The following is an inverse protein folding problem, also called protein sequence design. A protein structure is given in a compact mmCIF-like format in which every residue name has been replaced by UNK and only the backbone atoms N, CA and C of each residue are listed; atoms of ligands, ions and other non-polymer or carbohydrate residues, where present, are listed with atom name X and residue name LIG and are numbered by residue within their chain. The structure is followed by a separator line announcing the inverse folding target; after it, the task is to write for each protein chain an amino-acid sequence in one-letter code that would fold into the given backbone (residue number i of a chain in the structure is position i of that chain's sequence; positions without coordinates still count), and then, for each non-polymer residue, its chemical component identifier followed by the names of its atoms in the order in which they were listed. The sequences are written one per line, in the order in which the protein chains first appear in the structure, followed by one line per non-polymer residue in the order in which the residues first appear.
data_IF_030199069510
#
_entry.id   IF_030199069510
#
_cell.length_a   1.000
_cell.length_b   1.000
_cell.length_c   1.000
_cell.angle_alpha   90.00
_cell.angle_beta   90.00
_cell.angle_gamma   90.00
#
_symmetry.space_group_name_H-M   'P 1'
#
loop_
_entity.id
_entity.type
_entity.pdbx_description
1 polymer ?
#
# COMPACT_ATOMS: atom_id res chain seq x y z
N UNK A 1 -20.65 -30.74 24.37
CA UNK A 1 -20.85 -29.38 24.18
C UNK A 1 -21.05 -28.47 25.10
N UNK A 2 -19.79 -27.50 24.70
CA UNK A 2 -19.72 -26.38 26.11
C UNK A 2 -20.75 -25.40 25.91
N UNK A 3 -20.95 -24.80 26.83
CA UNK A 3 -22.00 -23.87 27.39
C UNK A 3 -21.58 -22.58 25.62
N UNK A 4 -20.78 -21.89 25.14
CA UNK A 4 -20.59 -21.43 24.11
C UNK A 4 -20.79 -21.92 23.11
N UNK A 5 -20.97 -22.96 22.43
CA UNK A 5 -21.18 -23.97 21.69
C UNK A 5 -22.60 -23.96 21.69
N UNK A 6 -23.27 -24.53 22.74
CA UNK A 6 -24.64 -24.70 22.67
C UNK A 6 -25.47 -22.74 22.28
N UNK A 7 -24.60 -21.49 22.68
CA UNK A 7 -25.07 -20.49 22.43
C UNK A 7 -24.95 -20.49 21.38
N UNK A 8 -24.03 -20.58 20.44
CA UNK A 8 -23.56 -19.92 19.00
C UNK A 8 -24.46 -20.98 18.33
N UNK A 9 -24.90 -22.12 18.45
CA UNK A 9 -25.92 -23.08 17.35
C UNK A 9 -27.29 -23.03 17.94
N UNK A 10 -27.56 -22.01 19.00
CA UNK A 10 -28.81 -21.16 19.35
C UNK A 10 -29.17 -20.02 18.51
N UNK A 11 -28.14 -19.20 18.00
CA UNK A 11 -28.13 -17.84 17.54
C UNK A 11 -27.48 -18.16 16.35
N UNK A 12 -27.41 -19.26 15.73
CA UNK A 12 -27.31 -19.55 14.62
C UNK A 12 -28.72 -19.76 13.93
N UNK A 13 -29.35 -20.84 14.41
CA UNK A 13 -31.09 -21.21 14.42
C UNK A 13 -31.80 -20.58 14.38
N UNK A 14 -31.22 -18.97 15.05
CA UNK A 14 -32.23 -17.34 15.39
C UNK A 14 -32.50 -17.03 13.57
N UNK A 15 -31.14 -17.27 12.84
CA UNK A 15 -30.53 -16.42 11.95
C UNK A 15 -31.10 -17.18 10.45
N UNK A 16 -31.25 -16.03 9.28
CA UNK A 16 -31.48 -17.09 7.69
C UNK A 16 -30.66 -16.56 7.60
N UNK A 17 -29.64 -17.05 7.57
CA UNK A 17 -28.13 -17.50 6.41
C UNK A 17 -26.94 -17.50 7.31
N UNK A 18 -25.66 -17.06 6.53
CA UNK A 18 -25.19 -17.07 7.46
C UNK A 18 -24.45 -15.56 7.74
N UNK A 19 -23.66 -15.58 8.98
CA UNK A 19 -23.07 -14.29 9.58
C UNK A 19 -21.90 -14.36 9.87
N UNK A 20 -20.77 -13.41 9.84
CA UNK A 20 -19.65 -12.89 10.48
C UNK A 20 -19.53 -13.25 11.99
N UNK A 21 -18.36 -14.08 12.38
CA UNK A 21 -18.12 -14.56 13.46
C UNK A 21 -17.86 -13.01 14.22
N UNK A 22 -17.45 -12.07 14.34
CA UNK A 22 -17.47 -10.56 14.89
C UNK A 22 -19.04 -10.32 15.00
N UNK A 23 -19.96 -10.71 14.36
CA UNK A 23 -21.03 -10.34 14.45
C UNK A 23 -22.22 -11.12 15.24
N UNK A 24 -21.85 -12.33 15.28
CA UNK A 24 -22.16 -13.57 16.47
C UNK A 24 -21.81 -13.42 17.53
N UNK A 25 -20.50 -12.87 17.81
CA UNK A 25 -19.44 -12.41 19.03
C UNK A 25 -20.33 -10.84 19.36
N UNK A 26 -21.50 -10.09 18.67
CA UNK A 26 -22.03 -8.66 19.15
C UNK A 26 -23.47 -9.42 19.46
N UNK A 27 -23.72 -10.43 18.54
CA UNK A 27 -24.97 -10.81 19.57
C UNK A 27 -25.35 -11.47 20.51
N UNK A 28 -24.07 -12.68 20.80
CA UNK A 28 -23.88 -13.23 22.29
C UNK A 28 -23.27 -12.50 23.07
N UNK A 29 -22.93 -10.88 23.09
CA UNK A 29 -22.26 -10.48 23.87
C UNK A 29 -20.79 -10.97 24.42
N UNK A 30 -20.19 -11.64 23.66
CA UNK A 30 -19.16 -12.22 24.17
C UNK A 30 -18.12 -11.67 22.98
N UNK A 31 -16.60 -11.85 23.97
CA UNK A 31 -15.21 -11.36 23.15
C UNK A 31 -15.40 -12.95 21.31
N UNK A 32 -14.84 -11.85 20.43
CA UNK A 32 -14.48 -13.22 19.40
C UNK A 32 -13.82 -14.32 19.51
N UNK A 33 -12.97 -13.99 20.42
CA UNK A 33 -12.03 -15.54 20.81
C UNK A 33 -12.89 -16.88 20.91
N UNK A 34 -13.26 -16.68 21.84
CA UNK A 34 -14.13 -17.68 22.31
C UNK A 34 -15.61 -18.41 21.89
N UNK A 35 -16.15 -17.27 20.63
CA UNK A 35 -17.00 -17.75 19.76
C UNK A 35 -16.17 -18.31 18.52
N UNK A 36 -14.62 -17.30 18.24
CA UNK A 36 -14.25 -18.42 16.94
C UNK A 36 -13.94 -19.96 17.52
N UNK A 37 -13.34 -19.89 18.97
CA UNK A 37 -12.89 -21.39 18.99
C UNK A 37 -14.22 -22.03 19.30
N UNK A 38 -15.32 -21.25 19.70
CA UNK A 38 -16.70 -22.73 19.20
C UNK A 38 -17.33 -23.17 18.24
N UNK A 39 -17.19 -21.68 17.22
CA UNK A 39 -17.25 -22.38 15.92
C UNK A 39 -16.51 -23.40 15.00
N UNK A 40 -15.22 -23.18 15.62
CA UNK A 40 -14.04 -24.26 15.08
C UNK A 40 -14.12 -25.18 15.49
N UNK A 41 -15.05 -26.14 16.60
CA UNK A 41 -15.41 -27.14 17.43
C UNK A 41 -16.42 -27.79 16.83
N UNK A 42 -17.48 -26.74 16.30
CA UNK A 42 -18.82 -27.09 15.83
C UNK A 42 -18.31 -27.21 14.23
N UNK A 43 -17.85 -27.11 13.85
CA UNK A 43 -17.38 -26.79 11.96
C UNK A 43 -16.75 -28.50 12.24
N UNK A 44 -15.42 -28.80 12.97
CA UNK A 44 -15.07 -29.85 13.50
C UNK A 44 -15.76 -31.35 13.59
N UNK A 45 -16.89 -31.23 14.12
CA UNK A 45 -18.05 -32.01 14.42
C UNK A 45 -19.28 -31.87 13.15
N UNK A 46 -18.21 -30.85 12.17
CA UNK A 46 -19.63 -31.01 10.95
C UNK A 46 -21.25 -30.14 11.69
N UNK A 47 -21.40 -29.65 12.52
CA UNK A 47 -22.90 -29.15 12.76
C UNK A 47 -22.92 -27.43 12.22
N UNK A 48 -21.37 -27.13 11.68
CA UNK A 48 -21.33 -25.68 10.96
C UNK A 48 -20.17 -25.44 9.93
N UNK A 49 -20.05 -24.86 8.98
CA UNK A 49 -19.62 -24.75 7.55
C UNK A 49 -19.04 -23.12 7.94
N UNK A 50 -17.56 -22.87 7.63
CA UNK A 50 -17.16 -21.61 8.00
C UNK A 50 -16.44 -21.72 6.19
N UNK A 51 -16.83 -20.27 6.54
CA UNK A 51 -16.32 -19.75 4.80
C UNK A 51 -15.77 -18.63 5.21
N UNK A 52 -14.28 -18.39 4.50
CA UNK A 52 -12.91 -17.24 4.20
C UNK A 52 -12.98 -16.76 3.51
N UNK A 53 -13.42 -15.34 3.07
CA UNK A 53 -13.13 -14.14 2.43
C UNK A 53 -11.79 -13.94 2.42
N UNK A 54 -10.69 -13.72 1.58
CA UNK A 54 -9.68 -12.99 2.09
C UNK A 54 -10.00 -11.69 1.14
N UNK A 55 -9.72 -10.08 2.07
CA UNK A 55 -10.04 -9.05 1.21
C UNK A 55 -7.70 -8.25 1.81
N UNK A 56 -7.50 -8.14 0.91
CA UNK A 56 -6.22 -7.04 0.59
C UNK A 56 -6.63 -5.53 0.95
N UNK A 57 -5.77 -5.35 2.43
CA UNK A 57 -5.67 -4.09 2.55
C UNK A 57 -4.41 -3.26 1.89
N UNK A 58 -4.21 -2.30 1.45
CA UNK A 58 -2.93 -1.88 0.99
C UNK A 58 -2.81 -0.29 2.12
N UNK A 59 -1.46 0.01 2.60
CA UNK A 59 -0.92 0.88 3.85
C UNK A 59 0.05 1.61 2.64
N UNK A 60 0.35 2.71 2.65
CA UNK A 60 1.65 3.34 2.41
C UNK A 60 2.61 3.20 3.28
N UNK A 61 3.56 2.70 2.77
CA UNK A 61 4.95 2.33 3.56
C UNK A 61 5.70 3.53 4.16
N UNK A 62 6.51 3.40 5.37
CA UNK A 62 7.06 4.66 5.49
C UNK A 62 7.90 5.28 4.47
N UNK A 63 8.74 4.40 4.05
CA UNK A 63 9.08 5.50 2.61
C UNK A 63 7.97 6.39 2.13
N UNK A 64 6.83 6.43 1.52
CA UNK A 64 6.12 6.82 0.77
C UNK A 64 5.97 8.11 2.15
N UNK A 65 5.49 8.05 3.74
CA UNK A 65 5.09 9.33 3.66
C UNK A 65 6.22 10.33 4.41
N UNK A 66 7.56 10.14 3.63
CA UNK A 66 8.58 11.20 3.69
C UNK A 66 8.87 11.94 2.62
N UNK A 67 7.87 11.71 1.87
CA UNK A 67 8.12 12.82 0.33
C UNK A 67 6.98 14.13 0.60
N UNK A 68 7.24 15.19 0.47
CA UNK A 68 6.13 16.13 0.32
C UNK A 68 5.18 15.98 -0.49
N UNK A 69 4.22 16.37 -0.11
CA UNK A 69 2.88 16.02 -1.40
C UNK A 69 2.34 15.06 -1.90
N UNK A 70 3.14 13.90 -1.21
CA UNK A 70 2.81 11.99 -1.90
C UNK A 70 3.52 12.18 -3.12
N UNK A 71 4.92 13.25 -3.70
CA UNK A 71 5.35 13.50 -4.93
C UNK A 71 6.63 12.42 -4.80
N UNK A 72 6.59 11.17 -6.01
CA UNK A 72 7.88 10.95 -5.80
C UNK A 72 9.17 10.96 -6.20
N UNK A 73 9.84 10.35 -5.74
CA UNK A 73 11.36 10.86 -5.43
C UNK A 73 11.79 11.59 -7.56
N UNK A 74 11.37 10.70 -8.32
CA UNK A 74 11.71 10.89 -9.39
C UNK A 74 11.09 12.37 -10.16
N UNK A 75 10.30 12.19 -9.76
CA UNK A 75 9.48 13.48 -10.63
C UNK A 75 10.12 14.97 -9.54
N UNK A 76 10.53 14.70 -8.38
CA UNK A 76 11.64 15.76 -7.76
C UNK A 76 12.76 15.89 -8.20
N UNK A 77 13.10 15.22 -8.36
CA UNK A 77 14.65 15.14 -9.35
C UNK A 77 14.41 15.59 -11.10
N UNK A 78 13.44 15.00 -11.73
CA UNK A 78 13.45 15.21 -12.77
C UNK A 78 13.02 17.31 -13.07
N UNK A 79 11.99 17.21 -11.94
CA UNK A 79 12.02 18.89 -11.95
C UNK A 79 12.93 19.79 -11.78
N UNK A 80 13.91 19.16 -10.74
CA UNK A 80 15.17 19.84 -10.24
C UNK A 80 15.90 19.38 -11.60
N UNK A 81 15.99 18.60 -12.03
CA UNK A 81 16.88 19.09 -13.24
C UNK A 81 16.07 20.06 -14.49
N UNK A 82 15.06 19.74 -14.95
CA UNK A 82 14.38 21.10 -15.41
C UNK A 82 14.80 22.50 -15.19
N UNK A 83 14.78 22.36 -13.89
CA UNK A 83 15.34 23.92 -13.19
C UNK A 83 16.27 24.19 -13.10
N UNK A 84 17.39 23.41 -13.18
CA UNK A 84 19.09 23.36 -13.57
C UNK A 84 18.90 23.86 -15.21
N UNK A 85 18.39 24.23 -15.77
CA UNK A 85 18.24 24.66 -17.17
C UNK A 85 18.42 23.32 -17.63
N UNK A 86 18.29 22.24 -17.55
CA UNK A 86 18.05 21.04 -18.28
C UNK A 86 19.10 20.27 -18.31
N UNK A 87 20.35 20.77 -17.50
CA UNK A 87 21.91 19.71 -17.46
C UNK A 87 22.16 19.75 -15.77
N UNK A 88 22.32 18.49 -15.08
CA UNK A 88 23.27 19.01 -13.88
C UNK A 88 23.58 17.62 -13.52
N UNK A 89 24.85 17.61 -12.58
CA UNK A 89 25.21 16.39 -12.07
C UNK A 89 24.75 16.05 -10.57
N UNK A 90 24.31 14.50 -10.34
CA UNK A 90 23.70 13.79 -9.51
C UNK A 90 23.82 14.58 -7.68
N UNK A 91 25.29 15.09 -7.32
CA UNK A 91 25.24 16.33 -6.55
C UNK A 91 24.22 17.59 -6.31
N UNK A 92 24.62 17.69 -7.57
CA UNK A 92 23.67 19.50 -7.85
C UNK A 92 22.35 19.36 -7.58
N UNK A 93 21.82 17.72 -8.00
CA UNK A 93 20.85 17.31 -8.23
C UNK A 93 20.22 17.18 -6.65
N UNK A 94 20.93 16.32 -6.40
CA UNK A 94 20.42 16.55 -4.72
C UNK A 94 20.57 17.32 -4.00
N UNK A 95 21.07 18.10 -4.05
CA UNK A 95 20.83 19.48 -3.53
C UNK A 95 20.08 20.57 -3.86
N UNK A 96 19.59 20.67 -4.95
CA UNK A 96 18.16 21.44 -5.31
C UNK A 96 16.85 20.62 -4.86
N UNK A 97 17.75 19.34 -5.10
CA UNK A 97 15.92 18.54 -4.87
C UNK A 97 15.50 18.57 -3.39
N UNK A 98 16.54 18.62 -2.26
CA UNK A 98 16.84 18.62 -1.37
C UNK A 98 16.39 17.18 -0.75
N UNK A 99 17.05 16.34 -1.84
CA UNK A 99 17.17 14.73 -1.51
C UNK A 99 18.85 14.15 -0.86
N UNK A 100 18.63 13.40 -0.24
CA UNK A 100 19.60 12.01 -0.54
C UNK A 100 20.55 11.77 -1.27
N UNK A 101 22.13 12.13 -1.75
CA UNK A 101 21.99 11.29 -3.06
C UNK A 101 21.41 10.39 -3.68
N UNK A 102 21.40 9.34 -2.30
CA UNK A 102 21.12 7.82 -2.62
C UNK A 102 20.03 7.58 -3.29
N UNK A 103 19.41 8.58 -2.91
CA UNK A 103 17.61 8.82 -3.22
C UNK A 103 17.45 9.27 -4.93
N UNK A 104 18.10 10.25 -4.88
CA UNK A 104 18.70 10.90 -6.80
C UNK A 104 19.12 9.81 -7.31
N UNK A 105 19.87 8.97 -6.94
CA UNK A 105 20.09 7.87 -8.00
C UNK A 105 19.65 6.42 -8.28
N UNK A 106 18.95 6.21 -6.65
CA UNK A 106 17.79 5.27 -7.19
C UNK A 106 16.46 5.49 -7.92
N UNK A 107 16.76 6.82 -8.26
CA UNK A 107 15.73 7.21 -8.91
C UNK A 107 15.83 7.74 -10.38
N UNK A 108 17.61 7.28 -10.68
CA UNK A 108 17.64 7.97 -11.99
C UNK A 108 17.25 6.65 -12.95
N UNK A 109 17.22 5.44 -12.21
CA UNK A 109 16.32 3.72 -13.19
C UNK A 109 15.37 4.36 -14.32
N UNK A 110 14.66 5.03 -12.91
CA UNK A 110 13.26 5.28 -13.52
C UNK A 110 13.40 6.26 -14.61
N UNK A 111 13.86 7.38 -14.27
CA UNK A 111 14.17 8.67 -15.11
C UNK A 111 14.50 8.12 -16.69
N UNK A 112 16.08 7.46 -16.59
CA UNK A 112 16.14 6.97 -17.76
C UNK A 112 15.15 5.82 -18.70
N UNK A 113 14.36 4.98 -17.85
CA UNK A 113 13.34 4.27 -18.46
C UNK A 113 12.69 4.72 -19.48
N UNK A 114 12.04 5.69 -18.57
CA UNK A 114 10.62 6.84 -19.54
C UNK A 114 11.32 7.98 -19.78
N UNK A 115 12.68 7.85 -20.51
CA UNK A 115 13.22 9.26 -21.35
C UNK A 115 13.31 10.18 -20.33
N UNK A 116 12.60 10.38 -19.37
CA UNK A 116 12.63 11.79 -18.97
C UNK A 116 14.33 12.69 -18.16
N UNK A 117 15.37 11.48 -18.55
CA UNK A 117 16.50 12.22 -18.89
C UNK A 117 17.57 11.40 -19.74
N UNK A 118 18.42 11.58 -19.61
CA UNK A 118 19.95 10.43 -20.49
C UNK A 118 20.86 11.05 -19.37
N UNK A 119 21.89 10.11 -19.55
CA UNK A 119 22.68 10.28 -19.02
C UNK A 119 24.44 10.43 -20.18
N UNK A 120 25.03 12.02 -19.70
CA UNK A 120 26.07 12.00 -20.54
C UNK A 120 27.13 12.56 -19.93
N UNK A 121 28.08 11.07 -19.89
CA UNK A 121 29.17 11.38 -18.75
C UNK A 121 28.65 11.40 -17.63
N UNK A 122 29.25 12.21 -16.74
CA UNK A 122 29.02 12.40 -15.17
C UNK A 122 27.55 13.14 -14.72
N UNK A 123 26.87 13.95 -16.08
CA UNK A 123 25.81 14.85 -16.10
C UNK A 123 24.48 14.20 -16.40
N UNK A 124 23.77 14.67 -15.82
CA UNK A 124 22.74 14.12 -16.37
C UNK A 124 21.53 15.35 -17.34
N UNK A 125 21.54 15.14 -18.33
CA UNK A 125 20.87 15.97 -19.47
C UNK A 125 19.28 15.72 -19.19
N UNK A 126 18.18 16.64 -19.62
CA UNK A 126 16.78 16.16 -19.44
C UNK A 126 15.99 15.68 -20.80
N UNK A 127 15.43 14.76 -20.86
CA UNK A 127 14.97 13.82 -21.86
C UNK A 127 13.87 14.88 -22.66
N UNK A 128 13.67 14.45 -23.74
CA UNK A 128 12.28 14.66 -24.35
C UNK A 128 11.34 13.99 -24.10
N UNK A 129 10.67 13.10 -23.57
CA UNK A 129 9.87 12.50 -22.69
C UNK A 129 9.42 13.41 -21.49
N UNK A 130 10.44 13.88 -20.88
CA UNK A 130 9.56 15.03 -19.68
C UNK A 130 8.68 16.30 -19.98
N UNK A 131 7.74 16.35 -19.71
CA UNK A 131 7.17 17.18 -19.89
C UNK A 131 7.01 18.65 -19.73
N UNK A 132 6.88 19.16 -20.77
CA UNK A 132 7.62 21.05 -20.53
C UNK A 132 6.58 21.93 -19.58
N UNK A 133 4.98 21.20 -19.87
CA UNK A 133 3.89 21.77 -18.82
C UNK A 133 3.44 20.62 -18.31
N UNK A 134 2.81 21.24 -17.13
CA UNK A 134 2.19 20.15 -16.56
C UNK A 134 2.84 19.02 -16.22
N UNK A 135 2.75 18.30 -15.04
CA UNK A 135 3.04 16.78 -14.62
C UNK A 135 2.27 15.75 -15.46
N UNK A 136 2.32 14.58 -16.00
CA UNK A 136 2.41 13.85 -16.58
C UNK A 136 0.85 12.99 -15.31
N UNK A 137 -0.33 12.51 -15.86
CA UNK A 137 -0.70 11.88 -14.97
C UNK A 137 -0.03 10.45 -15.08
N UNK A 138 0.15 10.20 -13.52
CA UNK A 138 0.43 8.68 -13.02
C UNK A 138 -0.50 7.81 -13.62
N UNK A 139 -0.62 7.00 -14.59
CA UNK A 139 -1.30 5.87 -14.87
C UNK A 139 -1.54 4.65 -13.71
#
# INVERSE_FOLDING_TARGET
MREVEARVLQALAELDGAVEIRDLAGRLGLDQSPVAGAVAVLADEGLVEITQTEHPEYRLGSRARAFPERTFPERIVARALAAAGGRATIPQLAERAGLPTKTVGESLRWLLARGWARREGPELVLGEAWPREGEPEVG
#
